data_IF_430425013658
#
_entry.id   IF_430425013658
#
_cell.length_a   1.000
_cell.length_b   1.000
_cell.length_c   1.000
_cell.angle_alpha   90.00
_cell.angle_beta   90.00
_cell.angle_gamma   90.00
#
_symmetry.space_group_name_H-M   'P 1'
#
loop_
_entity.id
_entity.type
_entity.pdbx_description
1 polymer ?
#
# COMPACT_ATOMS: atom_id res chain seq x y z
N UNK A 1 20.66 -15.28 15.50
CA UNK A 1 21.48 -16.03 14.27
C UNK A 1 19.94 -16.10 13.43
N UNK A 2 19.89 -15.26 12.06
CA UNK A 2 19.06 -15.12 11.14
C UNK A 2 18.68 -17.00 10.81
N UNK A 3 17.22 -17.41 11.25
CA UNK A 3 17.01 -18.85 10.51
C UNK A 3 17.15 -18.93 8.98
N UNK A 4 17.96 -19.48 8.65
CA UNK A 4 17.67 -19.69 7.27
C UNK A 4 16.24 -20.33 6.83
N UNK A 5 15.54 -20.55 7.03
CA UNK A 5 14.12 -20.99 6.31
C UNK A 5 13.49 -20.90 4.51
N UNK A 6 13.91 -21.75 4.37
CA UNK A 6 13.60 -22.39 3.20
C UNK A 6 11.97 -22.46 2.88
N UNK A 7 11.56 -22.21 1.68
CA UNK A 7 9.92 -22.18 1.80
C UNK A 7 10.01 -22.83 0.27
N UNK A 8 9.19 -23.78 0.16
CA UNK A 8 8.94 -24.20 -1.44
C UNK A 8 7.91 -24.05 -1.85
N UNK A 9 7.54 -23.30 -3.16
CA UNK A 9 6.19 -22.43 -3.24
C UNK A 9 6.06 -22.59 -4.66
N UNK A 10 4.68 -23.48 -5.47
CA UNK A 10 4.40 -23.55 -6.48
C UNK A 10 3.43 -22.54 -7.37
N UNK A 11 4.08 -22.35 -7.88
CA UNK A 11 3.72 -20.77 -8.76
C UNK A 11 3.00 -21.23 -10.56
N UNK A 12 1.86 -21.29 -10.78
CA UNK A 12 1.40 -21.52 -12.02
C UNK A 12 0.69 -20.38 -12.70
N UNK A 13 0.11 -20.91 -13.83
CA UNK A 13 -0.55 -19.89 -14.66
C UNK A 13 0.00 -18.89 -15.45
N UNK A 14 -0.52 -17.91 -15.32
CA UNK A 14 -0.24 -16.00 -15.81
C UNK A 14 1.03 -15.52 -14.50
N UNK A 15 1.10 -15.95 -13.12
CA UNK A 15 2.37 -15.96 -12.45
C UNK A 15 3.10 -16.61 -12.30
N UNK A 16 3.42 -17.71 -13.18
CA UNK A 16 4.26 -19.00 -13.69
C UNK A 16 5.09 -17.63 -15.01
N UNK A 17 4.56 -17.38 -15.58
CA UNK A 17 4.76 -16.43 -17.20
C UNK A 17 5.10 -15.23 -16.85
N UNK A 18 4.98 -14.57 -15.60
CA UNK A 18 5.39 -13.29 -15.17
C UNK A 18 6.78 -13.30 -14.66
N UNK A 19 6.95 -14.41 -13.67
CA UNK A 19 8.23 -15.12 -12.76
C UNK A 19 9.21 -15.06 -13.91
N UNK A 20 9.09 -16.16 -14.87
CA UNK A 20 9.68 -15.75 -16.00
C UNK A 20 10.29 -14.98 -16.73
N UNK A 21 8.84 -13.81 -16.94
CA UNK A 21 9.62 -12.50 -17.30
C UNK A 21 10.69 -11.61 -16.72
N UNK A 22 10.66 -11.99 -15.35
CA UNK A 22 11.21 -11.38 -14.64
C UNK A 22 12.51 -11.45 -14.34
N UNK A 23 12.88 -12.94 -14.66
CA UNK A 23 13.94 -13.93 -14.48
C UNK A 23 15.16 -14.28 -15.58
N UNK A 24 14.37 -13.93 -16.73
CA UNK A 24 14.63 -14.20 -17.96
C UNK A 24 15.86 -13.20 -18.47
N UNK A 25 16.50 -13.79 -19.86
CA UNK A 25 17.48 -13.21 -20.07
C UNK A 25 17.22 -11.43 -20.01
N UNK A 26 16.04 -11.22 -20.56
CA UNK A 26 15.92 -9.52 -20.35
C UNK A 26 15.24 -8.95 -18.72
N UNK A 27 15.61 -10.00 -18.41
CA UNK A 27 14.50 -9.94 -16.38
C UNK A 27 15.31 -8.46 -15.66
N UNK A 28 14.61 -8.04 -14.38
CA UNK A 28 15.77 -7.73 -13.34
C UNK A 28 15.98 -8.14 -12.39
N UNK A 29 16.17 -9.31 -12.47
CA UNK A 29 15.92 -10.42 -11.40
C UNK A 29 17.40 -11.78 -11.43
N UNK A 30 17.73 -12.36 -10.84
CA UNK A 30 18.80 -13.21 -11.64
C UNK A 30 18.36 -14.59 -10.92
N UNK A 31 17.12 -14.46 -9.88
CA UNK A 31 16.23 -15.77 -9.81
C UNK A 31 15.19 -15.60 -9.42
N UNK A 32 14.28 -16.62 -9.20
CA UNK A 32 12.99 -16.44 -8.52
C UNK A 32 12.85 -16.20 -7.18
N UNK A 33 13.84 -16.66 -6.39
CA UNK A 33 14.08 -16.18 -4.99
C UNK A 33 14.04 -15.03 -4.67
N UNK A 34 15.25 -14.19 -5.32
CA UNK A 34 15.46 -13.06 -5.57
C UNK A 34 13.82 -12.01 -5.98
N UNK A 35 13.58 -12.19 -6.85
CA UNK A 35 12.11 -11.82 -6.96
C UNK A 35 10.79 -11.93 -6.24
N UNK A 36 10.98 -12.83 -5.54
CA UNK A 36 9.88 -13.38 -4.09
C UNK A 36 10.63 -12.36 -3.24
N UNK A 37 11.63 -12.40 -2.84
CA UNK A 37 11.88 -11.31 -1.51
C UNK A 37 12.19 -10.02 -1.78
N UNK A 38 11.88 -9.43 -3.29
CA UNK A 38 11.50 -8.27 -3.87
C UNK A 38 10.13 -7.77 -3.38
N UNK A 39 9.55 -8.65 -3.86
CA UNK A 39 8.09 -8.54 -3.84
C UNK A 39 7.39 -8.59 -2.04
N UNK A 40 7.56 -9.29 -1.52
CA UNK A 40 7.61 -9.65 0.07
C UNK A 40 8.67 -7.96 0.54
N UNK A 41 9.06 -7.50 0.24
CA UNK A 41 9.72 -6.08 0.54
C UNK A 41 8.72 -5.04 0.37
N UNK A 42 8.70 -5.36 -1.08
CA UNK A 42 7.16 -4.32 -1.83
C UNK A 42 6.06 -4.36 -0.79
N UNK A 43 5.43 -5.27 -0.75
CA UNK A 43 4.24 -5.08 0.19
C UNK A 43 4.08 -4.99 1.81
N UNK A 44 5.41 -5.31 2.12
CA UNK A 44 5.94 -4.51 3.55
C UNK A 44 5.93 -3.03 3.37
N UNK A 45 6.67 -2.76 2.70
CA UNK A 45 6.73 -1.13 2.22
C UNK A 45 5.75 -0.77 1.77
N UNK A 46 4.79 -1.47 1.05
CA UNK A 46 3.26 -0.09 0.69
C UNK A 46 2.09 -0.30 1.87
N UNK A 47 2.73 -1.25 2.62
CA UNK A 47 1.45 -1.43 3.81
C UNK A 47 1.84 -0.34 5.22
N UNK A 48 2.92 -0.08 5.37
CA UNK A 48 3.91 1.21 6.13
C UNK A 48 3.28 2.30 5.49
N UNK A 49 3.38 2.81 4.11
CA UNK A 49 3.67 3.98 3.78
C UNK A 49 1.96 4.35 3.41
N UNK A 50 1.16 3.67 3.29
CA UNK A 50 -0.05 3.76 3.37
C UNK A 50 -0.61 4.08 4.77
N UNK A 51 0.09 3.28 5.64
CA UNK A 51 -0.63 3.62 7.49
C UNK A 51 0.33 4.83 7.64
N UNK A 52 1.49 5.50 7.30
CA UNK A 52 1.94 6.85 7.75
C UNK A 52 1.53 7.96 6.61
N UNK A 53 0.90 7.56 5.59
CA UNK A 53 0.41 8.40 5.03
C UNK A 53 -1.06 8.76 5.70
N UNK A 54 -1.92 8.14 6.22
CA UNK A 54 -3.09 8.28 6.73
C UNK A 54 -3.05 9.11 8.52
N UNK A 55 -1.84 8.44 9.01
CA UNK A 55 -1.41 9.10 10.30
C UNK A 55 -1.07 10.44 9.94
N UNK A 56 0.02 11.22 8.81
CA UNK A 56 -0.08 12.60 8.39
C UNK A 56 -1.47 13.10 7.99
N UNK A 57 -2.36 12.65 7.58
CA UNK A 57 -3.29 12.80 7.07
C UNK A 57 -4.61 13.25 8.10
N UNK A 58 -4.71 12.52 9.23
CA UNK A 58 -5.26 12.80 10.35
C UNK A 58 -4.88 13.61 11.59
N UNK A 59 -3.40 13.30 11.82
CA UNK A 59 -2.79 13.78 12.56
C UNK A 59 -3.08 15.59 12.82
N UNK A 60 -3.29 16.51 12.39
CA UNK A 60 -3.54 17.69 12.31
C UNK A 60 -4.60 17.78 13.08
N UNK A 61 -5.71 16.81 12.70
CA UNK A 61 -7.16 17.01 12.90
C UNK A 61 -7.11 16.58 14.62
N UNK A 62 -6.32 15.32 14.62
CA UNK A 62 -6.35 14.86 16.44
C UNK A 62 -5.28 15.45 17.13
N UNK A 63 -4.88 16.81 16.78
CA UNK A 63 -3.48 17.29 17.34
C UNK A 63 -4.72 19.11 17.73
N UNK A 64 -5.76 19.07 16.82
CA UNK A 64 -6.80 20.48 16.80
C UNK A 64 -7.39 20.33 18.19
N UNK A 65 -7.25 21.85 18.57
CA UNK A 65 -8.58 22.09 19.93
C UNK A 65 -9.83 22.06 19.60
N UNK A 66 -10.61 21.66 20.61
CA UNK A 66 -11.94 21.40 20.43
C UNK A 66 -12.50 22.82 19.71
N UNK A 67 -12.03 24.10 19.86
CA UNK A 67 -12.60 25.09 19.62
C UNK A 67 -12.30 25.36 17.79
N UNK A 68 -11.79 24.62 17.60
CA UNK A 68 -10.85 24.84 16.09
C UNK A 68 -12.25 23.76 15.31
N UNK A 69 -13.02 23.44 15.49
CA UNK A 69 -13.98 22.11 14.76
C UNK A 69 -15.25 23.07 14.90
N UNK A 70 -16.17 22.51 14.22
CA UNK A 70 -18.04 23.13 14.39
C UNK A 70 -18.81 21.96 14.01
N UNK A 71 -19.99 22.25 14.98
CA UNK A 71 -20.85 20.89 14.67
C UNK A 71 -21.34 21.26 12.98
N UNK A 72 -21.79 19.84 12.53
CA UNK A 72 -21.85 19.76 11.45
C UNK A 72 -22.89 18.47 11.22
N UNK A 73 -23.92 19.04 10.47
CA UNK A 73 -25.05 17.60 10.33
C UNK A 73 -24.39 16.97 8.95
N UNK A 74 -24.99 15.62 8.92
CA UNK A 74 -24.99 14.88 7.36
C UNK A 74 -25.39 16.29 6.01
N UNK A 75 -26.69 16.66 6.46
CA UNK A 75 -27.08 17.84 5.80
C UNK A 75 -26.38 18.93 5.55
N UNK A 76 -25.67 19.41 6.23
CA UNK A 76 -25.11 20.58 5.75
C UNK A 76 -23.75 20.21 5.29
N UNK A 77 -23.33 18.72 4.92
CA UNK A 77 -22.45 18.52 4.31
C UNK A 77 -23.21 18.12 2.89
N UNK A 78 -24.24 17.62 2.74
CA UNK A 78 -24.50 17.41 1.73
C UNK A 78 -24.80 18.61 0.35
N UNK A 79 -25.41 19.46 0.89
CA UNK A 79 -25.73 21.03 0.62
C UNK A 79 -24.68 21.73 0.05
N UNK A 80 -23.45 21.58 1.06
CA UNK A 80 -21.98 22.06 0.75
C UNK A 80 -21.35 21.85 -0.61
N UNK A 81 -22.02 20.37 -0.54
CA UNK A 81 -21.11 19.83 -2.09
C UNK A 81 -22.12 19.64 -3.24
N UNK A 82 -23.42 20.00 -3.13
CA UNK A 82 -24.23 19.91 -4.30
C UNK A 82 -24.05 21.23 -4.89
N UNK A 83 -23.45 22.31 -4.05
CA UNK A 83 -23.31 23.72 -4.35
C UNK A 83 -22.20 23.68 -5.19
N UNK A 84 -20.95 22.96 -5.22
CA UNK A 84 -20.01 23.24 -5.86
C UNK A 84 -20.05 22.05 -7.13
N UNK A 85 -20.51 22.24 -8.06
CA UNK A 85 -20.74 21.62 -9.49
C UNK A 85 -18.77 22.10 -9.67
N UNK A 86 -18.32 21.64 -10.25
CA UNK A 86 -16.92 21.09 -11.31
C UNK A 86 -17.27 21.55 -12.61
#
# INVERSE_FOLDING_TARGET
MAADNSIHVRVGGQLQAHLQQQIGENGLYENASEYIRALIRRDLQTRNEAWDWLKRQLEPGLRAEESEFRAVSAQDVVRRNQGRRL
#
